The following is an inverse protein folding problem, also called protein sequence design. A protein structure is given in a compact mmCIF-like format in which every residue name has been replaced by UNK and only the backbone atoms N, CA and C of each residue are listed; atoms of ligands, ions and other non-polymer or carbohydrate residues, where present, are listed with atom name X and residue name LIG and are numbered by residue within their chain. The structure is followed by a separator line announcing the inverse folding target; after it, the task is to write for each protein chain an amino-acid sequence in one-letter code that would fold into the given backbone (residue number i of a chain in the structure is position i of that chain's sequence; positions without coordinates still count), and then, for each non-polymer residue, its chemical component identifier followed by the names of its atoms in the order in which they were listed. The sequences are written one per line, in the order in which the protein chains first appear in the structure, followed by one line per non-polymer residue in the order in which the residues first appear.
data_IF_052683826239
#
_entry.id   IF_052683826239
#
_cell.length_a   1.000
_cell.length_b   1.000
_cell.length_c   1.000
_cell.angle_alpha   90.00
_cell.angle_beta   90.00
_cell.angle_gamma   90.00
#
_symmetry.space_group_name_H-M   'P 1'
#
loop_
_entity.id
_entity.type
_entity.pdbx_description
1 polymer ?
#
# COMPACT_ATOMS: atom_id res chain seq x y z
N UNK A 1 -7.82 -6.04 -10.37
CA UNK A 1 -6.44 -6.93 -9.38
C UNK A 1 -5.90 -8.06 -9.25
N UNK A 2 -4.47 -8.48 -9.28
CA UNK A 2 -4.49 -9.55 -8.89
C UNK A 2 -3.29 -8.99 -7.45
N UNK A 3 -2.67 -10.74 -7.00
CA UNK A 3 -2.13 -10.46 -5.78
C UNK A 3 -0.94 -11.68 -6.17
N UNK A 4 0.54 -11.26 -5.33
CA UNK A 4 1.16 -12.35 -4.89
C UNK A 4 1.08 -12.04 -3.52
N UNK A 5 2.02 -13.05 -2.71
CA UNK A 5 2.63 -12.50 -1.44
C UNK A 5 4.27 -13.47 -1.11
N UNK A 6 4.74 -12.71 -0.45
CA UNK A 6 6.41 -13.02 -0.38
C UNK A 6 6.58 -12.29 0.97
N UNK A 7 7.01 -13.47 1.86
CA UNK A 7 6.68 -12.61 3.39
C UNK A 7 6.07 -12.16 3.31
N UNK A 8 6.88 -10.58 4.03
CA UNK A 8 5.70 -9.52 4.53
C UNK A 8 5.57 -8.47 3.55
N UNK A 9 5.57 -9.02 2.02
CA UNK A 9 5.06 -7.79 1.16
C UNK A 9 4.34 -8.22 0.16
N UNK A 10 3.55 -8.16 0.16
CA UNK A 10 2.36 -7.76 -0.79
C UNK A 10 2.38 -7.16 -2.14
N UNK A 11 2.74 -7.94 -3.25
CA UNK A 11 2.50 -7.66 -4.63
C UNK A 11 1.44 -7.38 -5.39
N UNK A 12 0.80 -5.98 -5.69
CA UNK A 12 -0.37 -6.23 -6.78
C UNK A 12 -0.02 -5.95 -7.70
N UNK A 13 -1.00 -5.98 -8.77
CA UNK A 13 -1.05 -5.45 -10.48
C UNK A 13 -2.15 -4.92 -10.61
N UNK A 14 -2.15 -4.65 -12.02
CA UNK A 14 -3.70 -4.08 -12.26
C UNK A 14 -3.92 -2.62 -11.81
N UNK A 15 -5.80 -2.63 -11.72
CA UNK A 15 -6.04 -1.03 -11.02
C UNK A 15 -6.06 -1.51 -9.81
N UNK A 16 -6.50 -0.94 -8.75
CA UNK A 16 -6.56 -0.93 -7.72
C UNK A 16 -8.04 0.40 -7.58
N UNK A 17 -9.24 0.05 -8.01
CA UNK A 17 -10.35 0.45 -7.71
C UNK A 17 -11.41 -0.04 -6.56
N UNK A 18 -12.69 0.64 -6.42
CA UNK A 18 -13.42 0.41 -5.46
C UNK A 18 -14.09 -1.39 -5.63
N UNK A 19 -13.65 -1.91 -6.91
CA UNK A 19 -14.10 -3.09 -7.31
C UNK A 19 -13.46 -4.50 -6.50
N UNK A 20 -12.36 -3.69 -6.43
CA UNK A 20 -11.18 -4.99 -5.35
C UNK A 20 -11.37 -4.45 -3.83
N UNK A 21 -11.82 -3.32 -3.83
CA UNK A 21 -11.13 -2.79 -2.31
C UNK A 21 -11.59 -3.75 -1.16
N UNK A 22 -12.63 -4.79 -1.07
CA UNK A 22 -13.20 -5.55 -0.68
C UNK A 22 -11.98 -6.66 -0.28
N UNK A 23 -11.55 -7.21 -1.26
CA UNK A 23 -10.79 -8.35 -1.38
C UNK A 23 -9.40 -7.76 -0.99
N UNK A 24 -8.83 -6.80 -1.66
CA UNK A 24 -7.49 -6.35 -0.96
C UNK A 24 -7.69 -6.01 0.25
N UNK A 25 -8.80 -5.37 1.23
CA UNK A 25 -8.92 -5.25 2.58
C UNK A 25 -8.54 -6.86 3.14
N UNK A 26 -9.33 -7.63 2.76
CA UNK A 26 -9.45 -8.54 3.31
C UNK A 26 -7.92 -9.61 3.06
N UNK A 27 -7.63 -9.91 2.23
CA UNK A 27 -5.69 -9.76 2.19
C UNK A 27 -4.73 -9.00 3.11
N UNK A 28 -4.74 -7.96 3.14
CA UNK A 28 -3.92 -7.34 3.55
C UNK A 28 -4.30 -7.39 5.22
N UNK A 29 -5.68 -7.74 5.97
CA UNK A 29 -5.52 -7.45 7.33
C UNK A 29 -4.99 -8.89 7.79
N UNK A 30 -5.27 -9.94 6.82
CA UNK A 30 -4.72 -11.28 7.17
C UNK A 30 -3.17 -11.51 6.98
N UNK A 31 -2.53 -10.28 6.29
CA UNK A 31 -1.01 -10.32 6.04
C UNK A 31 -0.63 -9.28 7.47
N UNK A 32 -1.35 -8.57 7.86
CA UNK A 32 -1.12 -8.10 9.11
C UNK A 32 -0.95 -8.69 10.14
N UNK A 33 -2.11 -9.21 10.32
CA UNK A 33 -2.24 -10.28 11.38
C UNK A 33 -0.96 -11.50 11.67
N UNK A 34 -0.52 -11.77 10.53
CA UNK A 34 0.41 -12.65 10.99
C UNK A 34 1.88 -12.25 10.78
N UNK A 35 1.92 -11.43 10.36
CA UNK A 35 3.27 -10.84 9.99
C UNK A 35 3.69 -9.81 11.26
N UNK A 36 4.63 -9.93 11.88
CA UNK A 36 5.47 -9.60 13.00
C UNK A 36 5.54 -8.11 12.96
N UNK A 37 6.10 -7.99 11.36
CA UNK A 37 6.63 -6.37 11.39
C UNK A 37 5.70 -5.72 10.41
N UNK A 38 6.99 -5.09 9.97
CA UNK A 38 6.14 -4.01 8.87
C UNK A 38 5.91 -4.61 7.68
N UNK A 39 4.59 -4.42 7.11
CA UNK A 39 3.30 -5.13 6.28
C UNK A 39 4.31 -4.08 4.76
N UNK A 40 4.86 -4.71 3.82
CA UNK A 40 4.70 -3.78 2.87
C UNK A 40 3.66 -4.07 1.68
N UNK A 41 3.29 -3.17 0.91
CA UNK A 41 2.16 -3.07 -0.14
C UNK A 41 3.00 -2.35 -1.38
N UNK A 42 3.45 -3.64 -2.34
CA UNK A 42 4.50 -2.89 -3.64
C UNK A 42 3.04 -3.02 -4.71
N UNK A 43 2.99 -1.71 -5.03
CA UNK A 43 2.50 -1.40 -6.19
C UNK A 43 2.72 -0.37 -7.51
N UNK A 44 4.16 -0.57 -7.62
CA UNK A 44 5.17 -0.81 -8.81
C UNK A 44 4.80 -1.36 -9.84
N UNK A 45 4.34 -2.37 -9.64
CA UNK A 45 3.16 -2.71 -11.16
C UNK A 45 1.80 -2.57 -11.29
N UNK A 46 1.15 -1.50 -10.42
CA UNK A 46 -0.31 -1.54 -10.43
C UNK A 46 -0.02 -0.04 -11.67
N UNK A 47 -1.23 -0.06 -12.19
CA UNK A 47 -1.59 0.92 -13.29
C UNK A 47 -2.44 2.18 -13.30
N UNK A 48 -2.80 1.95 -11.61
CA UNK A 48 -4.23 3.00 -11.41
C UNK A 48 -4.21 2.91 -9.88
N UNK A 49 -4.75 3.52 -9.24
CA UNK A 49 -5.13 3.76 -7.53
C UNK A 49 -5.88 4.75 -7.35
N UNK A 50 -7.12 4.09 -7.12
CA UNK A 50 -8.20 5.28 -7.09
C UNK A 50 -7.98 5.97 -5.32
N UNK A 51 -8.61 6.98 -5.25
CA UNK A 51 -8.58 7.78 -3.69
C UNK A 51 -9.50 6.58 -2.50
N UNK A 52 -10.53 5.81 -3.31
CA UNK A 52 -10.81 4.99 -2.28
C UNK A 52 -10.00 3.78 -1.81
N UNK A 53 -9.11 3.37 -2.46
CA UNK A 53 -7.89 2.41 -2.09
C UNK A 53 -7.32 2.86 -1.51
N UNK A 54 -6.62 4.06 -1.98
CA UNK A 54 -5.79 4.94 -0.51
C UNK A 54 -5.87 5.37 0.98
N UNK A 55 -7.78 5.36 0.66
CA UNK A 55 -8.11 5.73 2.21
C UNK A 55 -7.85 4.29 2.48
N UNK A 56 -8.18 3.73 2.02
CA UNK A 56 -8.55 2.06 2.90
C UNK A 56 -7.11 1.51 3.44
N UNK A 57 -6.08 1.74 2.48
CA UNK A 57 -4.83 1.57 3.00
C UNK A 57 -4.24 2.48 4.06
N UNK A 58 -4.23 3.77 4.03
CA UNK A 58 -4.43 4.46 5.00
C UNK A 58 -5.25 3.67 6.71
N UNK A 59 -6.35 3.50 6.55
CA UNK A 59 -7.16 2.91 7.73
C UNK A 59 -6.17 1.45 8.31
N UNK A 60 -5.79 0.84 6.88
CA UNK A 60 -5.27 -0.50 7.19
C UNK A 60 -3.79 -0.40 7.73
N UNK A 61 -2.91 0.75 7.53
CA UNK A 61 -1.53 1.05 8.10
C UNK A 61 -2.60 1.67 9.90
N UNK A 62 -3.35 1.93 10.36
CA UNK A 62 -3.58 2.51 11.42
C UNK A 62 -4.02 1.54 12.43
N UNK A 63 -4.63 0.35 11.56
CA UNK A 63 -5.00 -0.82 12.19
C UNK A 63 -3.69 -1.21 12.96
N UNK A 64 -2.56 -1.64 11.93
CA UNK A 64 -1.04 -2.40 11.68
C UNK A 64 -0.48 -1.08 12.80
N UNK A 65 -0.39 -0.07 13.26
CA UNK A 65 0.28 0.57 13.86
C UNK A 65 -0.46 0.44 15.32
N UNK A 66 -1.58 0.21 15.81
CA UNK A 66 -2.11 -0.37 16.91
C UNK A 66 -1.46 -1.62 17.62
N UNK A 67 -1.09 -2.62 16.84
CA UNK A 67 -0.28 -3.67 17.13
C UNK A 67 1.54 -3.37 16.86
N UNK A 68 1.88 -1.92 16.74
CA UNK A 68 2.74 -1.80 16.96
C UNK A 68 3.55 -2.43 15.49
N UNK A 69 3.23 -2.42 14.30
CA UNK A 69 4.03 -1.68 13.25
C UNK A 69 2.77 -1.32 12.12
N UNK A 70 3.60 -1.18 10.86
CA UNK A 70 3.08 -0.13 9.67
C UNK A 70 2.55 -0.92 8.71
N UNK A 71 2.05 -0.45 8.16
CA UNK A 71 2.09 -0.83 6.52
C UNK A 71 2.72 0.12 5.38
N UNK A 72 3.63 -0.22 4.69
CA UNK A 72 4.01 0.83 3.87
C UNK A 72 4.04 0.50 2.59
N UNK A 73 3.63 1.47 1.98
CA UNK A 73 3.67 1.50 0.43
C UNK A 73 5.32 1.53 -0.40
N UNK A 74 5.40 0.58 -1.41
CA UNK A 74 6.79 0.52 -2.25
C UNK A 74 6.62 0.97 -3.59
N UNK A 75 6.86 1.89 -4.48
CA UNK A 75 6.85 1.80 -5.78
C UNK A 75 5.92 2.91 -6.13
N UNK A 76 5.67 3.68 -5.33
CA UNK A 76 4.52 4.59 -5.78
C UNK A 76 5.09 5.19 -7.17
N UNK A 77 4.01 5.74 -7.86
CA UNK A 77 4.01 6.76 -8.95
C UNK A 77 4.22 8.10 -8.78
N UNK A 78 4.82 8.44 -10.08
CA UNK A 78 4.28 10.44 -9.71
C UNK A 78 2.75 11.25 -9.25
N UNK A 79 2.38 9.83 -10.08
CA UNK A 79 0.73 10.48 -10.10
C UNK A 79 0.30 9.99 -8.75
N UNK A 80 0.51 8.72 -7.83
CA UNK A 80 0.07 8.21 -6.85
C UNK A 80 0.97 8.82 -5.55
N UNK A 81 1.74 9.51 -5.98
CA UNK A 81 2.72 10.66 -5.36
C UNK A 81 1.65 11.79 -4.88
N UNK A 82 1.84 12.73 -6.05
CA UNK A 82 1.06 13.62 -6.06
C UNK A 82 -0.66 13.70 -5.40
N UNK A 83 -1.04 12.37 -5.48
CA UNK A 83 -2.45 12.57 -5.08
C UNK A 83 -2.61 12.24 -3.75
N UNK A 84 -1.36 11.70 -3.10
CA UNK A 84 -1.20 10.86 -1.71
C UNK A 84 -1.16 12.71 -1.04
N UNK A 85 -0.21 13.30 -1.85
CA UNK A 85 0.14 14.79 -1.28
C UNK A 85 -1.21 15.53 -1.34
N UNK A 86 -2.41 16.07 -1.93
CA UNK A 86 -3.03 16.52 -2.58
C UNK A 86 -4.11 16.17 -1.74
N UNK A 87 -4.14 14.69 -1.17
CA UNK A 87 -5.91 14.26 -0.33
C UNK A 87 -4.78 14.78 1.33
N UNK A 88 -3.98 14.94 1.51
CA UNK A 88 -3.44 14.89 3.03
C UNK A 88 -3.26 13.74 3.33
N UNK A 89 -3.10 12.17 2.60
CA UNK A 89 -2.90 11.15 2.96
C UNK A 89 -1.34 10.87 2.80
N UNK A 90 -0.61 12.09 2.71
CA UNK A 90 0.85 11.24 2.81
C UNK A 90 1.33 11.16 4.58
N UNK A 91 0.97 11.77 5.50
CA UNK A 91 1.05 11.26 6.68
C UNK A 91 0.55 10.28 7.43
N UNK A 92 -0.39 9.46 6.27
CA UNK A 92 -1.07 8.54 7.26
C UNK A 92 -0.48 7.62 6.68
N UNK A 93 0.04 7.55 5.84
CA UNK A 93 0.84 6.20 4.77
C UNK A 93 1.91 6.25 4.98
N UNK A 94 2.84 5.52 5.60
CA UNK A 94 4.32 5.14 5.16
C UNK A 94 4.57 4.82 3.94
N UNK A 95 5.22 5.44 3.32
CA UNK A 95 5.55 5.70 1.97
C UNK A 95 7.19 5.05 1.93
N UNK A 96 7.67 4.54 0.84
CA UNK A 96 9.05 3.92 0.78
C UNK A 96 9.45 5.23 -0.09
N UNK A 97 10.82 6.21 0.32
CA UNK A 97 11.63 6.65 -0.90
C UNK A 97 11.49 6.39 -2.40
N UNK A 98 11.94 7.11 -2.83
CA UNK A 98 11.48 6.58 -4.65
C UNK A 98 13.21 6.15 -4.41
N UNK A 99 13.15 4.59 -5.55
CA UNK A 99 14.26 3.92 -5.62
C UNK A 99 15.15 4.88 -6.48
N UNK A 100 16.55 4.32 -6.12
CA UNK A 100 17.58 4.95 -6.07
C UNK A 100 18.56 4.50 -6.91
N UNK A 101 17.87 3.29 -7.64
CA UNK A 101 18.90 2.57 -8.59
C UNK A 101 18.58 3.73 -10.03
N UNK A 102 17.81 4.67 -10.16
CA UNK A 102 18.24 5.43 -11.05
C UNK A 102 18.63 6.50 -10.66
N UNK A 103 19.62 6.61 -10.04
CA UNK A 103 20.31 7.66 -9.68
C UNK A 103 21.49 7.39 -10.20
N UNK A 104 21.77 6.48 -10.51
CA UNK A 104 23.00 5.98 -10.64
C UNK A 104 23.59 6.48 -12.22
#
# INVERSE_FOLDING_TARGET
MEHSIDQDTLELTGSLDVRCTAELRMILYGLIDRTPGDVVVDISRVESVDMTTLKMLAVANRVAERGGHRVVLRGCSTGVRRLLHLSHLRSMIPVEPAERADAV
#
